data_IF_512108432409
#
_entry.id   IF_512108432409
#
_cell.length_a   1.000
_cell.length_b   1.000
_cell.length_c   1.000
_cell.angle_alpha   90.00
_cell.angle_beta   90.00
_cell.angle_gamma   90.00
#
_symmetry.space_group_name_H-M   'P 1'
#
loop_
_entity.id
_entity.type
_entity.pdbx_description
1 polymer ?
#
# COMPACT_ATOMS: atom_id res chain seq x y z
N UNK A 1 -0.74 -9.60 14.04
CA UNK A 1 -0.37 -9.32 12.19
C UNK A 1 0.64 -10.42 11.94
N UNK A 2 0.55 -11.48 11.27
CA UNK A 2 1.58 -12.02 10.22
C UNK A 2 1.95 -11.86 8.93
N UNK A 3 2.53 -11.95 8.41
CA UNK A 3 2.97 -11.93 6.52
C UNK A 3 3.42 -13.06 6.03
N UNK A 4 3.46 -13.09 4.75
CA UNK A 4 4.69 -14.67 4.47
C UNK A 4 4.50 -14.14 2.62
N UNK A 5 4.89 -15.04 1.97
CA UNK A 5 4.90 -15.76 0.61
C UNK A 5 3.75 -17.01 1.09
N UNK A 6 3.40 -17.15 -0.04
CA UNK A 6 3.07 -18.70 -0.56
C UNK A 6 3.32 -19.78 0.63
N UNK A 7 2.88 -20.85 0.83
CA UNK A 7 3.40 -21.99 0.98
C UNK A 7 4.12 -23.18 0.05
N UNK A 8 4.92 -23.52 -0.34
CA UNK A 8 5.33 -24.56 -1.31
C UNK A 8 5.44 -25.91 -1.11
N UNK A 9 3.54 -26.33 -1.10
CA UNK A 9 2.83 -27.71 -1.09
C UNK A 9 2.79 -28.16 -2.24
N UNK A 10 2.98 -27.61 -3.73
CA UNK A 10 2.80 -28.00 -5.23
C UNK A 10 1.92 -29.05 -5.60
N UNK A 11 1.84 -29.42 -6.51
CA UNK A 11 0.97 -30.82 -6.66
C UNK A 11 0.38 -32.03 -5.78
N UNK A 12 1.99 -32.32 -4.88
CA UNK A 12 1.65 -33.03 -4.29
C UNK A 12 1.52 -33.15 -2.85
N UNK A 13 0.77 -32.33 -2.54
CA UNK A 13 0.70 -31.53 -1.10
C UNK A 13 1.76 -31.88 0.03
N UNK A 14 2.86 -31.55 -0.37
CA UNK A 14 3.74 -30.98 0.45
C UNK A 14 3.67 -30.72 1.85
N UNK A 15 3.80 -31.36 3.07
CA UNK A 15 3.88 -30.26 4.16
C UNK A 15 5.76 -30.44 4.81
N UNK A 16 5.03 -29.15 5.57
CA UNK A 16 6.30 -28.89 6.35
C UNK A 16 5.95 -28.72 8.09
N UNK A 17 6.69 -29.68 8.54
CA UNK A 17 6.16 -29.77 10.15
C UNK A 17 7.03 -28.47 10.77
N UNK A 18 7.88 -27.83 10.66
CA UNK A 18 8.35 -26.82 11.43
C UNK A 18 7.86 -25.65 10.60
N UNK A 19 7.13 -25.66 8.98
CA UNK A 19 5.83 -24.43 8.99
C UNK A 19 4.57 -24.14 10.06
N UNK A 20 4.05 -25.58 9.95
CA UNK A 20 2.74 -26.07 10.73
C UNK A 20 3.40 -25.72 12.30
N UNK A 21 4.11 -26.14 12.86
CA UNK A 21 4.69 -25.99 14.50
C UNK A 21 5.03 -24.13 14.39
N UNK A 22 5.70 -23.47 13.46
CA UNK A 22 5.56 -22.08 13.71
C UNK A 22 3.98 -21.40 13.58
N UNK A 23 3.42 -22.03 12.76
CA UNK A 23 1.63 -21.59 12.60
C UNK A 23 1.20 -21.83 13.90
N UNK A 24 1.39 -23.08 14.54
CA UNK A 24 0.74 -23.33 15.67
C UNK A 24 1.01 -22.35 16.73
N UNK A 25 2.80 -22.23 17.04
CA UNK A 25 2.75 -21.75 18.49
C UNK A 25 2.54 -19.81 18.67
N UNK A 26 2.15 -19.75 17.19
CA UNK A 26 1.80 -17.93 17.71
C UNK A 26 0.26 -18.24 17.53
N UNK A 27 -0.39 -19.05 18.04
CA UNK A 27 -2.04 -19.45 18.31
C UNK A 27 -1.93 -19.85 19.81
N UNK A 28 -2.92 -18.93 20.87
CA UNK A 28 -3.40 -19.75 21.95
C UNK A 28 -3.78 -20.73 22.27
N UNK A 29 -3.99 -21.47 23.28
CA UNK A 29 -4.84 -23.06 23.70
C UNK A 29 -6.32 -22.99 23.10
N UNK A 30 -6.74 -23.40 22.33
CA UNK A 30 -8.49 -23.36 21.51
C UNK A 30 -8.25 -21.70 20.92
N UNK A 31 -7.57 -21.21 20.46
CA UNK A 31 -7.32 -19.72 19.60
C UNK A 31 -7.81 -20.66 18.09
N UNK A 32 -7.87 -19.82 17.05
CA UNK A 32 -8.45 -19.86 15.76
C UNK A 32 -7.84 -18.32 15.38
N UNK A 33 -6.77 -19.03 14.26
CA UNK A 33 -6.33 -17.82 13.28
C UNK A 33 -6.69 -17.81 11.95
N UNK A 34 -6.66 -16.61 11.24
CA UNK A 34 -7.23 -16.33 9.58
C UNK A 34 -6.31 -16.25 8.90
N UNK A 35 -6.07 -17.11 7.55
CA UNK A 35 -5.37 -16.53 6.58
C UNK A 35 -5.81 -16.02 5.38
N UNK A 36 -5.84 -14.67 5.44
CA UNK A 36 -6.39 -13.92 4.06
C UNK A 36 -5.24 -13.75 2.82
N UNK A 37 -5.59 -14.50 1.93
CA UNK A 37 -4.66 -15.17 0.71
C UNK A 37 -5.11 -14.64 -0.33
N UNK A 38 -4.49 -13.10 -0.48
CA UNK A 38 -4.90 -11.91 -1.45
C UNK A 38 -4.85 -12.34 -2.56
N UNK A 39 -5.24 -13.73 -3.26
CA UNK A 39 -4.87 -14.09 -4.83
C UNK A 39 -6.62 -14.99 -5.13
N UNK A 40 -6.97 -14.86 -6.17
CA UNK A 40 -8.19 -15.74 -6.32
C UNK A 40 -8.18 -17.05 -5.80
N UNK A 41 -8.97 -17.76 -5.76
CA UNK A 41 -9.23 -19.45 -5.57
C UNK A 41 -8.69 -20.11 -6.66
N UNK A 42 -8.72 -19.92 -8.35
CA UNK A 42 -8.58 -20.22 -9.24
C UNK A 42 -7.05 -19.93 -9.31
N UNK A 43 -6.06 -18.47 -9.30
CA UNK A 43 -4.57 -18.32 -9.21
C UNK A 43 -3.81 -19.10 -8.24
N UNK A 44 -4.82 -19.20 -6.92
CA UNK A 44 -4.12 -20.27 -5.41
C UNK A 44 -3.96 -21.52 -6.40
N UNK A 45 -4.98 -21.99 -6.80
CA UNK A 45 -4.79 -23.55 -7.66
C UNK A 45 -3.51 -23.68 -8.92
N UNK A 46 -3.66 -22.53 -9.35
CA UNK A 46 -2.63 -22.57 -10.19
C UNK A 46 -1.37 -22.56 -10.04
N UNK A 47 -0.87 -21.90 -8.54
CA UNK A 47 0.32 -21.66 -8.38
C UNK A 47 0.56 -22.70 -7.51
N UNK A 48 -0.40 -23.76 -7.21
CA UNK A 48 0.05 -25.18 -6.91
C UNK A 48 0.30 -25.59 -7.92
N UNK A 49 0.20 -25.66 -8.75
CA UNK A 49 0.67 -26.74 -10.25
C UNK A 49 2.16 -26.20 -10.25
N UNK A 50 2.24 -25.13 -10.32
CA UNK A 50 3.78 -24.78 -10.39
C UNK A 50 4.86 -24.56 -8.76
N UNK A 51 4.04 -25.83 -8.17
CA UNK A 51 5.12 -25.65 -7.02
C UNK A 51 4.96 -24.85 -5.56
N UNK A 52 4.18 -23.45 -5.80
CA UNK A 52 3.36 -23.22 -4.72
C UNK A 52 2.12 -23.53 -4.05
N UNK A 53 0.90 -22.90 -3.50
CA UNK A 53 -0.10 -23.37 -2.86
C UNK A 53 -0.70 -22.77 -1.74
N UNK A 54 -1.13 -23.43 -1.29
CA UNK A 54 -2.09 -22.67 0.56
C UNK A 54 -1.84 -23.89 1.58
N UNK A 55 -2.89 -23.61 2.25
CA UNK A 55 -2.59 -23.98 3.70
C UNK A 55 -3.46 -25.28 3.91
N UNK A 56 -3.62 -26.70 3.89
CA UNK A 56 -4.74 -26.80 3.81
C UNK A 56 -5.18 -27.55 4.89
N UNK A 57 -7.16 -27.42 5.45
CA UNK A 57 -7.19 -27.62 6.73
C UNK A 57 -6.70 -28.63 7.65
N UNK A 58 -5.96 -29.81 6.31
CA UNK A 58 -5.94 -31.28 7.03
C UNK A 58 -4.55 -31.01 7.93
N UNK A 59 -4.09 -30.04 7.62
CA UNK A 59 -2.41 -29.72 8.31
C UNK A 59 -2.25 -28.54 9.44
N UNK A 60 -3.19 -27.35 8.44
CA UNK A 60 -3.21 -26.33 9.35
C UNK A 60 -5.04 -26.48 10.03
N UNK A 61 -5.06 -27.42 11.38
CA UNK A 61 -6.60 -27.63 11.57
C UNK A 61 -7.08 -26.02 12.14
N UNK A 62 -6.40 -25.55 12.87
CA UNK A 62 -6.85 -24.07 13.55
C UNK A 62 -6.85 -22.73 13.07
N UNK A 63 -6.45 -22.86 11.79
CA UNK A 63 -6.27 -21.97 10.47
C UNK A 63 -7.86 -22.05 9.37
N UNK A 64 -8.28 -20.74 9.43
CA UNK A 64 -9.24 -20.73 8.82
C UNK A 64 -9.04 -19.68 7.25
N UNK A 65 -8.76 -20.16 6.24
CA UNK A 65 -8.52 -19.50 5.15
C UNK A 65 -9.74 -18.84 4.08
N UNK A 66 -9.12 -17.80 4.12
CA UNK A 66 -10.45 -16.62 3.61
C UNK A 66 -9.84 -16.25 1.93
N UNK A 67 -10.18 -16.60 1.03
CA UNK A 67 -9.83 -15.89 -0.67
C UNK A 67 -9.82 -14.26 -1.22
N UNK A 68 -9.36 -13.33 -0.93
CA UNK A 68 -9.94 -12.21 -1.22
C UNK A 68 -9.04 -11.32 -1.75
N UNK A 69 -9.17 -11.52 -3.32
CA UNK A 69 -8.31 -11.37 -4.17
C UNK A 69 -8.11 -10.05 -4.43
N UNK A 70 -6.90 -9.29 -4.69
CA UNK A 70 -6.45 -8.06 -5.38
C UNK A 70 -6.06 -8.24 -6.28
N UNK A 71 -6.04 -7.28 -7.49
CA UNK A 71 -5.30 -7.04 -8.84
C UNK A 71 -3.62 -6.36 -8.26
N UNK A 72 -3.24 -7.20 -9.34
CA UNK A 72 -1.85 -6.46 -9.27
C UNK A 72 -1.25 -6.70 -10.90
N UNK A 73 0.36 -6.40 -10.83
CA UNK A 73 0.78 -7.10 -12.31
C UNK A 73 0.44 -5.64 -13.03
N UNK A 74 0.08 -6.22 -14.40
CA UNK A 74 -0.18 -5.86 -15.63
C UNK A 74 -2.01 -5.45 -15.31
N UNK A 75 -2.45 -6.11 -15.61
CA UNK A 75 -4.28 -5.71 -15.24
C UNK A 75 -4.04 -4.16 -14.17
N UNK A 76 -3.54 -4.23 -13.10
CA UNK A 76 -3.68 -3.06 -12.21
C UNK A 76 -2.96 -2.00 -12.91
N UNK A 77 -1.82 -1.82 -13.64
CA UNK A 77 -0.71 -0.85 -14.45
C UNK A 77 -1.96 -0.64 -15.49
N UNK A 78 -2.43 -1.35 -15.88
CA UNK A 78 -3.79 -1.14 -17.30
C UNK A 78 -4.53 -0.09 -16.79
N UNK A 79 -5.22 -0.39 -15.78
CA UNK A 79 -6.23 0.19 -14.81
C UNK A 79 -5.60 1.56 -14.71
N UNK A 80 -4.25 1.59 -14.30
CA UNK A 80 -4.22 3.03 -14.30
C UNK A 80 -3.75 3.91 -15.23
N UNK A 81 -2.78 3.18 -16.19
CA UNK A 81 -2.95 3.77 -17.97
C UNK A 81 -4.33 4.54 -18.17
N UNK A 82 -5.49 4.04 -17.78
CA UNK A 82 -6.74 4.19 -18.66
C UNK A 82 -7.15 5.11 -17.37
N UNK A 83 -6.94 5.38 -16.52
CA UNK A 83 -7.04 6.55 -15.20
C UNK A 83 -6.39 7.52 -15.60
N UNK A 84 -5.21 7.65 -15.86
CA UNK A 84 -4.23 8.55 -16.41
C UNK A 84 -4.97 8.91 -17.70
N UNK A 85 -4.90 8.69 -18.78
CA UNK A 85 -5.51 8.88 -20.25
C UNK A 85 -6.45 9.44 -20.07
N UNK A 86 -8.33 8.92 -18.73
CA UNK A 86 -9.56 9.97 -18.79
C UNK A 86 -8.98 11.23 -18.16
N UNK A 87 -8.46 11.39 -16.80
CA UNK A 87 -7.86 12.22 -16.26
C UNK A 87 -7.28 13.42 -17.36
N UNK A 88 -6.35 13.50 -18.31
CA UNK A 88 -5.69 14.14 -19.32
C UNK A 88 -6.42 14.73 -20.24
N UNK A 89 -7.78 14.11 -20.17
CA UNK A 89 -8.08 14.32 -21.37
C UNK A 89 -9.89 15.15 -20.89
N UNK A 90 -9.18 16.29 -21.35
CA UNK A 90 -9.26 17.89 -20.87
C UNK A 90 -11.18 18.18 -21.87
N UNK A 91 -11.35 17.22 -23.22
CA UNK A 91 -12.34 17.33 -23.98
C UNK A 91 -13.45 16.52 -23.64
N UNK A 92 -13.57 15.52 -22.85
CA UNK A 92 -14.35 14.68 -22.14
C UNK A 92 -16.11 15.13 -21.71
N UNK A 93 -17.15 14.99 -22.12
CA UNK A 93 -18.72 15.58 -21.62
C UNK A 93 -18.32 14.33 -20.76
N UNK A 94 -19.42 14.53 -19.82
CA UNK A 94 -19.77 14.37 -18.66
C UNK A 94 -19.89 12.91 -18.66
N UNK A 95 -20.73 12.06 -19.58
CA UNK A 95 -20.73 10.59 -19.27
C UNK A 95 -19.95 9.73 -20.13
N UNK A 96 -18.81 10.38 -21.09
CA UNK A 96 -17.82 9.57 -21.28
C UNK A 96 -16.77 9.42 -19.87
N UNK A 97 -16.38 10.99 -19.52
CA UNK A 97 -16.11 11.01 -18.16
C UNK A 97 -15.88 10.17 -17.34
N UNK A 98 -17.45 10.02 -17.10
CA UNK A 98 -17.95 9.00 -15.89
C UNK A 98 -17.72 7.71 -16.40
N UNK A 99 -18.33 7.40 -17.33
CA UNK A 99 -17.27 5.77 -18.51
C UNK A 99 -16.47 5.52 -18.46
N UNK A 100 -15.47 6.56 -18.80
CA UNK A 100 -13.97 6.39 -18.50
C UNK A 100 -13.95 5.90 -17.01
N UNK A 101 -13.87 6.45 -16.37
CA UNK A 101 -13.88 6.30 -14.44
C UNK A 101 -13.99 4.97 -14.53
N UNK A 102 -15.39 4.35 -14.75
CA UNK A 102 -15.73 3.05 -14.15
C UNK A 102 -15.10 2.30 -15.30
N UNK A 103 -14.48 2.12 -16.61
CA UNK A 103 -14.10 1.49 -17.46
C UNK A 103 -12.91 1.32 -17.13
N UNK A 104 -11.75 1.93 -16.41
CA UNK A 104 -10.68 2.13 -15.55
C UNK A 104 -10.69 1.24 -14.41
N UNK A 105 -12.02 1.28 -13.55
CA UNK A 105 -11.61 0.46 -12.38
C UNK A 105 -10.98 0.55 -11.20
N UNK A 106 -9.65 1.83 -11.21
CA UNK A 106 -8.80 2.42 -10.18
C UNK A 106 -9.63 1.71 -9.14
N UNK A 107 -11.36 2.86 -8.71
CA UNK A 107 -11.53 3.33 -7.58
C UNK A 107 -12.36 1.65 -6.79
N UNK A 108 -12.36 0.52 -7.69
CA UNK A 108 -12.53 -0.54 -7.65
C UNK A 108 -11.54 -1.03 -6.72
N UNK A 109 -10.36 -0.89 -7.25
CA UNK A 109 -8.84 -1.60 -6.71
C UNK A 109 -8.60 -0.80 -5.22
N UNK A 110 -8.91 0.18 -5.04
CA UNK A 110 -9.03 1.24 -3.72
C UNK A 110 -10.57 0.60 -2.84
N UNK A 111 -11.48 0.47 -3.38
CA UNK A 111 -12.29 -0.57 -2.40
C UNK A 111 -11.88 -2.19 -2.09
N UNK A 112 -11.85 -2.42 -3.18
CA UNK A 112 -10.92 -3.79 -3.11
C UNK A 112 -9.47 -3.90 -1.79
N UNK A 113 -9.32 -3.06 -1.81
CA UNK A 113 -7.65 -2.85 -0.78
C UNK A 113 -8.10 -2.55 0.85
N UNK A 114 -8.95 -1.01 0.49
CA UNK A 114 -9.99 -0.99 2.16
C UNK A 114 -10.36 -2.21 2.59
N UNK A 115 -11.24 -2.86 2.20
CA UNK A 115 -12.24 -3.95 2.00
C UNK A 115 -11.29 -4.62 2.89
N UNK A 116 -10.14 -5.24 2.09
CA UNK A 116 -9.10 -6.52 2.66
C UNK A 116 -8.76 -6.00 3.96
N UNK A 117 -7.93 -4.89 3.96
CA UNK A 117 -7.52 -3.93 5.14
C UNK A 117 -8.74 -3.96 6.77
N UNK A 118 -10.15 -3.60 6.31
CA UNK A 118 -10.61 -3.69 7.13
C UNK A 118 -11.00 -5.17 7.49
N UNK A 119 -11.05 -5.82 6.88
CA UNK A 119 -11.40 -7.35 7.42
C UNK A 119 -10.27 -7.79 8.28
N UNK A 120 -8.74 -7.68 7.73
CA UNK A 120 -7.73 -8.31 8.96
C UNK A 120 -7.91 -7.32 10.01
N UNK A 121 -8.21 -5.85 10.05
CA UNK A 121 -8.54 -5.28 11.10
C UNK A 121 -9.97 -5.55 12.48
N UNK A 122 -10.60 -6.37 11.41
CA UNK A 122 -11.50 -6.38 12.77
C UNK A 122 -11.43 -7.86 12.96
N UNK A 123 -11.03 -9.04 12.58
CA UNK A 123 -10.14 -10.04 12.94
C UNK A 123 -9.36 -9.83 14.28
N UNK A 124 -8.38 -8.72 14.34
CA UNK A 124 -7.33 -8.00 14.91
C UNK A 124 -8.67 -7.76 16.31
N UNK A 125 -8.68 -6.98 15.82
CA UNK A 125 -9.43 -6.27 17.06
C UNK A 125 -10.86 -6.47 17.68
N UNK A 126 -11.37 -7.49 16.44
CA UNK A 126 -13.01 -7.22 17.50
C UNK A 126 -12.87 -8.76 17.58
N UNK A 127 -12.33 -9.69 16.90
CA UNK A 127 -12.35 -11.16 17.25
C UNK A 127 -11.15 -12.04 18.05
N UNK A 128 -10.27 -10.87 18.49
CA UNK A 128 -9.31 -11.14 18.92
C UNK A 128 -8.46 -12.10 18.33
N UNK A 129 -8.06 -12.45 16.74
CA UNK A 129 -7.98 -13.61 16.09
C UNK A 129 -6.34 -13.26 15.36
N UNK A 130 -5.51 -14.38 15.93
CA UNK A 130 -4.04 -14.07 15.16
C UNK A 130 -4.53 -14.08 13.59
N UNK A 131 -3.91 -13.49 12.49
CA UNK A 131 -4.01 -13.32 11.31
C UNK A 131 -2.65 -13.63 10.21
N UNK A 132 -2.71 -14.30 9.49
CA UNK A 132 -2.12 -14.33 8.73
C UNK A 132 -1.97 -13.65 7.26
N UNK A 133 -1.61 -12.76 6.46
CA UNK A 133 -1.63 -12.33 5.19
C UNK A 133 -0.63 -12.96 4.35
N UNK A 134 -1.91 -13.54 3.34
CA UNK A 134 -0.40 -13.78 2.17
C UNK A 134 -0.98 -13.34 0.61
N UNK A 135 0.47 -13.46 -0.49
CA UNK A 135 0.17 -13.49 -1.86
C UNK A 135 0.75 -14.56 -2.11
N UNK A 136 1.36 -14.26 -3.22
CA UNK A 136 2.57 -15.70 -3.94
C UNK A 136 3.98 -15.54 -3.70
N UNK A 137 4.05 -13.90 -3.88
CA UNK A 137 5.60 -13.53 -3.32
C UNK A 137 5.83 -12.96 -1.76
N UNK A 138 4.57 -12.55 -1.34
CA UNK A 138 4.22 -12.05 -0.14
C UNK A 138 4.85 -10.45 -0.04
N UNK A 139 5.26 -9.77 -1.26
CA UNK A 139 5.94 -8.46 -1.47
C UNK A 139 5.12 -7.42 -2.17
N UNK A 140 4.00 -7.88 -2.58
CA UNK A 140 3.29 -6.81 -2.84
C UNK A 140 1.30 -6.78 -2.71
N UNK A 141 0.45 -7.26 -2.87
CA UNK A 141 -0.84 -7.30 -2.22
C UNK A 141 -0.50 -7.52 -0.52
N UNK A 142 -0.11 -8.28 -0.17
CA UNK A 142 0.50 -8.42 0.87
C UNK A 142 0.49 -7.31 2.46
N UNK A 143 1.91 -6.60 1.25
CA UNK A 143 2.46 -5.29 1.84
C UNK A 143 1.22 -4.13 2.00
N UNK A 144 0.65 -4.27 1.24
CA UNK A 144 -0.62 -3.17 0.78
C UNK A 144 -1.70 -3.04 1.79
N UNK A 145 -2.17 -4.51 1.94
CA UNK A 145 -3.08 -5.31 3.31
C UNK A 145 -2.56 -5.18 4.75
N UNK A 146 -1.31 -5.09 5.02
CA UNK A 146 -0.54 -5.10 6.35
C UNK A 146 -0.45 -3.72 6.60
N UNK A 147 0.07 -2.79 5.58
CA UNK A 147 0.22 -1.94 5.75
C UNK A 147 -1.01 -0.31 6.19
N UNK A 148 -1.83 -0.91 5.37
CA UNK A 148 -3.40 -0.26 5.60
C UNK A 148 -4.14 -0.84 6.85
N UNK A 149 -3.54 -2.35 7.18
CA UNK A 149 -4.66 -2.58 8.32
C UNK A 149 -3.84 -1.83 9.95
N UNK A 150 -2.61 -1.46 9.90
CA UNK A 150 -1.92 -0.72 10.60
C UNK A 150 -2.04 0.11 10.61
N UNK A 151 -2.55 1.06 9.58
CA UNK A 151 -3.19 2.79 9.67
C UNK A 151 -4.24 2.64 10.55
N UNK A 152 -5.24 1.92 10.12
CA UNK A 152 -6.58 1.79 10.68
C UNK A 152 -6.50 1.74 11.79
N UNK A 153 -5.96 0.13 12.30
CA UNK A 153 -5.84 -0.42 14.00
C UNK A 153 -4.92 1.03 14.66
N UNK A 154 -3.49 1.57 14.32
CA UNK A 154 -2.53 1.85 15.27
C UNK A 154 -2.55 3.56 14.91
N UNK A 155 -3.06 4.17 16.38
CA UNK A 155 -2.44 5.58 15.92
C UNK A 155 -1.32 6.16 15.69
N UNK A 156 -0.41 4.85 16.25
CA UNK A 156 1.33 5.87 16.06
C UNK A 156 1.29 5.18 14.40
N UNK A 157 0.73 4.50 13.89
CA UNK A 157 1.05 4.84 12.28
C UNK A 157 0.61 6.34 11.76
N UNK A 158 -0.33 6.87 12.24
CA UNK A 158 -1.26 8.31 11.76
C UNK A 158 -0.42 8.82 11.89
N UNK A 159 0.70 9.09 13.21
CA UNK A 159 1.62 10.00 13.36
C UNK A 159 2.46 10.72 11.84
N UNK A 160 3.21 10.88 11.41
CA UNK A 160 3.91 11.76 10.54
C UNK A 160 4.97 10.60 10.17
N UNK A 161 6.13 10.50 11.78
CA UNK A 161 7.14 9.94 12.12
C UNK A 161 7.00 8.27 12.17
N UNK A 162 5.46 8.04 12.96
CA UNK A 162 5.13 6.70 13.06
C UNK A 162 4.37 6.46 11.55
N UNK A 163 4.37 6.98 10.42
CA UNK A 163 4.07 6.44 8.81
C UNK A 163 5.27 6.37 8.21
N UNK A 164 5.95 7.09 8.32
CA UNK A 164 7.40 7.25 7.91
C UNK A 164 8.37 5.95 8.40
N UNK A 165 8.16 5.17 9.55
CA UNK A 165 8.41 4.07 10.23
C UNK A 165 7.45 2.78 9.35
N UNK A 166 6.15 2.97 9.53
CA UNK A 166 5.79 1.75 8.49
C UNK A 166 6.08 1.84 7.22
N UNK A 167 6.50 2.69 6.45
CA UNK A 167 6.43 2.45 5.19
C UNK A 167 8.65 2.14 4.94
N UNK A 168 8.54 1.97 5.87
CA UNK A 168 10.34 2.02 6.27
C UNK A 168 10.59 0.26 6.44
N UNK A 169 9.61 -0.11 7.31
CA UNK A 169 9.24 -1.76 7.95
C UNK A 169 8.50 -2.34 6.80
N UNK A 170 7.82 -2.26 6.31
CA UNK A 170 5.96 -2.73 5.85
C UNK A 170 6.65 -2.60 4.49
N UNK A 171 7.12 -1.46 3.61
CA UNK A 171 7.46 -1.76 1.80
C UNK A 171 8.95 -1.84 1.99
N UNK A 172 10.05 -1.07 2.53
CA UNK A 172 11.23 -0.95 2.20
C UNK A 172 12.04 -2.33 2.64
N UNK A 173 11.96 -2.46 4.09
CA UNK A 173 12.29 -3.75 4.69
C UNK A 173 11.73 -4.48 4.24
N UNK A 174 10.92 -5.01 3.57
CA UNK A 174 9.79 -6.43 3.63
C UNK A 174 10.10 -7.08 2.37
N UNK A 175 10.82 -5.78 1.25
CA UNK A 175 11.43 -6.25 -0.20
C UNK A 175 10.15 -5.84 -1.49
N UNK A 176 9.07 -4.72 -1.03
CA UNK A 176 8.79 -4.33 -1.85
C UNK A 176 9.64 -4.06 -2.86
N UNK A 177 8.82 -5.00 -4.34
CA UNK A 177 10.77 -4.19 -5.63
C UNK A 177 10.06 -2.94 -6.00
N UNK A 178 10.94 -1.77 -4.97
CA UNK A 178 10.41 -0.67 -5.76
C UNK A 178 11.19 -0.45 -7.23
N UNK A 179 12.48 -0.55 -7.37
CA UNK A 179 12.69 -0.57 -8.53
C UNK A 179 12.77 -1.07 -9.93
N UNK A 180 11.64 -2.46 -9.63
CA UNK A 180 10.77 -3.40 -10.97
C UNK A 180 9.53 -2.67 -11.22
N UNK A 181 9.13 -1.91 -9.88
CA UNK A 181 7.40 -1.49 -9.82
C UNK A 181 7.35 -0.06 -10.31
N UNK A 182 8.20 0.55 -10.22
CA UNK A 182 8.39 1.89 -10.52
C UNK A 182 10.01 2.39 -11.30
N UNK A 183 9.83 1.29 -12.17
CA UNK A 183 10.66 1.85 -13.21
C UNK A 183 10.72 2.90 -13.91
N UNK A 184 9.62 2.72 -14.77
CA UNK A 184 9.46 4.35 -15.50
C UNK A 184 8.50 5.19 -14.78
N UNK A 185 8.23 6.41 -15.26
CA UNK A 185 7.71 7.08 -14.98
C UNK A 185 5.56 6.75 -14.84
N UNK A 186 5.46 6.73 -13.51
CA UNK A 186 3.77 6.71 -13.36
C UNK A 186 3.07 6.43 -14.95
N UNK A 187 3.41 8.24 -15.74
CA UNK A 187 2.70 8.48 -16.92
C UNK A 187 3.27 7.64 -18.03
N UNK A 188 4.17 6.30 -17.84
CA UNK A 188 4.66 5.68 -19.54
C UNK A 188 3.25 5.31 -19.91
N UNK A 189 2.95 5.41 -20.93
CA UNK A 189 2.68 4.17 -21.77
C UNK A 189 3.30 3.04 -22.21
N UNK A 190 3.83 2.57 -21.95
CA UNK A 190 4.79 1.51 -22.35
C UNK A 190 4.55 0.40 -21.09
N UNK A 191 4.24 -0.41 -21.50
CA UNK A 191 4.09 -1.85 -21.04
C UNK A 191 5.11 -3.05 -20.48
N UNK A 192 5.48 -2.87 -19.34
CA UNK A 192 6.62 -3.45 -19.02
C UNK A 192 6.11 -4.71 -17.97
N UNK A 193 6.68 -5.46 -18.11
CA UNK A 193 6.28 -6.80 -17.20
C UNK A 193 5.83 -6.64 -16.05
N UNK A 194 6.60 -5.81 -15.13
CA UNK A 194 7.34 -6.22 -14.21
C UNK A 194 6.56 -4.74 -13.44
N UNK A 195 5.90 -3.61 -13.69
CA UNK A 195 5.87 -2.22 -13.27
C UNK A 195 4.04 -2.90 -12.73
N UNK A 196 3.90 -2.16 -11.75
CA UNK A 196 2.25 -1.77 -10.93
C UNK A 196 2.24 -1.20 -10.03
N UNK A 197 1.47 -0.70 -10.12
CA UNK A 197 1.38 0.54 -8.92
C UNK A 197 0.91 0.08 -7.68
N UNK A 198 1.46 -0.62 -6.90
CA UNK A 198 0.69 -1.05 -6.05
C UNK A 198 1.45 0.22 -4.28
N UNK A 199 2.32 0.51 -4.45
CA UNK A 199 2.50 1.71 -3.81
C UNK A 199 1.76 2.77 -3.72
N UNK A 200 1.46 3.46 -4.92
CA UNK A 200 0.45 4.37 -5.41
C UNK A 200 -1.02 4.15 -4.99
N UNK A 201 -1.39 2.89 -5.11
CA UNK A 201 -2.87 2.41 -4.38
C UNK A 201 -2.74 2.34 -3.22
N UNK A 202 -1.58 1.81 -2.80
CA UNK A 202 -1.28 1.82 -0.58
C UNK A 202 -2.23 3.82 -0.96
N UNK A 203 -1.25 4.35 -0.98
CA UNK A 203 -1.35 5.74 -1.12
C UNK A 203 -2.97 6.66 -1.07
N UNK A 204 -3.12 6.31 -2.07
CA UNK A 204 -4.83 6.64 -2.49
C UNK A 204 -5.35 6.00 -1.51
N UNK A 205 -5.40 4.67 -1.20
CA UNK A 205 -6.22 4.32 0.32
C UNK A 205 -5.63 5.50 1.19
N UNK A 206 -4.68 5.36 1.65
CA UNK A 206 -4.41 6.33 3.17
C UNK A 206 -4.98 7.58 3.06
N UNK A 207 -4.76 8.35 1.30
CA UNK A 207 -6.01 9.87 0.90
C UNK A 207 -7.14 9.42 1.29
N UNK A 208 -8.04 8.23 1.37
CA UNK A 208 -9.42 8.28 0.98
C UNK A 208 -9.53 7.52 3.00
N UNK A 209 -8.65 7.57 3.41
CA UNK A 209 -8.69 7.56 4.76
C UNK A 209 -8.77 8.84 5.50
N UNK A 210 -7.97 9.78 5.13
CA UNK A 210 -7.38 11.47 5.76
C UNK A 210 -8.47 12.06 5.34
N UNK A 211 -9.29 11.52 3.75
CA UNK A 211 -10.51 12.40 3.53
C UNK A 211 -12.17 11.73 4.34
N UNK A 212 -12.03 10.38 5.09
CA UNK A 212 -13.12 10.18 5.65
C UNK A 212 -12.35 10.56 7.38
N UNK A 213 -11.55 10.76 7.57
CA UNK A 213 -10.96 11.00 9.02
C UNK A 213 -9.98 12.06 9.31
N UNK A 214 -10.89 13.54 8.71
CA UNK A 214 -10.15 14.70 9.06
C UNK A 214 -8.89 14.81 9.94
N UNK A 215 -9.43 14.72 10.93
CA UNK A 215 -8.60 14.91 12.15
C UNK A 215 -7.38 13.68 12.46
N UNK A 216 -7.66 12.38 12.57
CA UNK A 216 -7.10 11.61 12.79
C UNK A 216 -5.64 11.30 12.24
N UNK A 217 -4.72 12.07 10.72
CA UNK A 217 -3.76 11.97 10.44
C UNK A 217 -2.92 13.03 10.63
N UNK A 218 -2.07 12.63 11.18
CA UNK A 218 -0.81 14.15 11.30
C UNK A 218 -0.43 14.44 10.12
N UNK A 219 -0.30 13.73 9.29
CA UNK A 219 0.00 14.50 8.09
C UNK A 219 -1.25 14.56 6.41
N UNK A 220 -0.97 15.61 6.31
CA UNK A 220 -1.76 16.35 4.89
C UNK A 220 -1.69 15.46 3.48
N UNK A 221 -1.91 15.96 2.38
CA UNK A 221 -1.81 15.31 1.20
C UNK A 221 -1.02 15.54 0.47
N UNK A 222 -0.35 16.70 1.22
CA UNK A 222 1.23 17.49 0.47
C UNK A 222 1.95 16.17 0.72
N UNK A 223 2.31 15.24 1.73
CA UNK A 223 2.86 14.17 2.32
C UNK A 223 2.59 13.01 0.88
N UNK A 224 1.73 12.64 0.39
CA UNK A 224 1.40 11.74 -0.46
C UNK A 224 1.87 11.93 -1.54
N UNK A 225 1.92 13.35 -1.73
CA UNK A 225 2.15 13.84 -3.72
C UNK A 225 3.49 13.16 -3.45
N UNK A 226 4.66 13.45 -2.16
CA UNK A 226 5.87 13.84 -2.38
C UNK A 226 6.17 12.69 -2.10
N UNK A 227 5.68 11.41 -1.26
CA UNK A 227 5.98 9.99 -1.57
C UNK A 227 5.49 9.35 -2.85
N UNK A 228 4.92 9.78 -3.31
CA UNK A 228 4.56 9.01 -4.73
C UNK A 228 5.64 9.76 -5.72
N UNK A 229 5.19 10.48 -5.77
CA UNK A 229 6.81 11.64 -6.77
C UNK A 229 8.11 10.91 -6.29
N UNK A 230 8.87 10.95 -5.18
CA UNK A 230 9.68 9.94 -5.10
C UNK A 230 9.68 8.67 -5.33
N UNK A 231 8.80 8.03 -5.32
CA UNK A 231 8.94 6.79 -5.33
C UNK A 231 9.12 6.18 -6.86
N UNK A 232 8.97 7.32 -7.73
CA UNK A 232 9.09 7.06 -9.74
C UNK A 232 10.44 7.85 -10.03
N UNK A 233 10.82 9.23 -9.39
CA UNK A 233 11.92 9.81 -9.57
C UNK A 233 12.39 10.43 -8.33
N UNK A 234 13.73 10.51 -7.73
CA UNK A 234 14.47 11.20 -6.49
C UNK A 234 15.27 11.11 -6.64
N UNK A 235 16.03 12.25 -5.83
CA UNK A 235 17.11 12.60 -5.36
C UNK A 235 17.12 11.96 -4.28
N UNK A 236 16.63 11.04 -3.60
CA UNK A 236 16.94 10.11 -1.86
C UNK A 236 17.51 8.73 -2.62
N UNK A 237 18.35 8.00 -1.63
CA UNK A 237 17.81 6.65 -1.86
C UNK A 237 16.73 5.87 -0.83
N UNK A 238 16.29 6.29 -0.96
CA UNK A 238 14.76 5.51 0.43
C UNK A 238 13.87 4.69 -0.47
N UNK A 239 13.35 4.95 -1.78
CA UNK A 239 12.67 4.17 -2.80
C UNK A 239 13.44 2.97 -3.58
N UNK A 240 15.14 3.25 -3.57
CA UNK A 240 16.09 2.68 -4.80
C UNK A 240 15.87 1.11 -4.28
N UNK A 241 16.63 0.37 -4.97
CA UNK A 241 16.15 -0.95 -5.64
C UNK A 241 15.71 -2.06 -5.12
N UNK A 242 15.17 -3.08 -4.83
CA UNK A 242 14.27 -4.08 -4.58
C UNK A 242 14.00 -4.62 -3.53
N UNK A 243 14.80 -4.66 -3.01
CA UNK A 243 15.44 -5.34 -1.40
C UNK A 243 16.55 -4.93 -0.65
N UNK A 244 16.05 -5.18 1.04
CA UNK A 244 17.19 -4.71 1.75
C UNK A 244 18.60 -5.30 1.36
N UNK A 245 19.17 -6.40 0.87
CA UNK A 245 20.16 -7.01 0.51
C UNK A 245 21.05 -6.21 -0.68
N UNK A 246 20.02 -6.04 -1.69
CA UNK A 246 20.38 -4.89 -2.84
C UNK A 246 20.82 -3.81 -2.01
N UNK A 247 20.15 -3.09 -1.65
CA UNK A 247 20.95 -2.11 -0.61
C UNK A 247 22.03 -1.60 0.12
N UNK A 248 22.52 -2.92 0.51
CA UNK A 248 23.83 -2.94 1.16
C UNK A 248 24.77 -3.77 0.40
N UNK A 249 24.71 -4.23 -0.61
CA UNK A 249 25.56 -4.53 -1.59
C UNK A 249 26.71 -3.76 -2.31
N UNK A 250 27.86 -3.68 -2.45
CA UNK A 250 27.85 -2.48 -3.61
C UNK A 250 28.36 -3.17 -4.77
N UNK A 251 27.65 -2.20 -5.77
CA UNK A 251 27.76 -2.98 -7.32
C UNK A 251 29.34 -3.84 -7.49
N UNK A 252 28.82 -4.31 -8.44
CA UNK A 252 30.28 -4.91 -9.27
C UNK A 252 30.15 -4.00 -10.45
N UNK A 253 31.91 -3.35 -10.87
CA UNK A 253 32.24 -2.73 -11.76
C UNK A 253 31.32 -3.18 -13.02
N UNK A 254 31.29 -2.08 -13.80
CA UNK A 254 29.99 -3.04 -14.80
C UNK A 254 28.74 -2.90 -14.76
N UNK A 255 28.16 -3.04 -13.62
CA UNK A 255 26.81 -3.17 -13.37
C UNK A 255 25.86 -1.64 -12.67
N UNK A 256 24.97 -1.48 -13.69
CA UNK A 256 24.83 0.20 -13.16
C UNK A 256 24.02 0.38 -11.97
N UNK A 257 24.31 -0.47 -10.80
CA UNK A 257 23.73 -0.29 -9.08
C UNK A 257 24.76 -0.06 -8.59
N UNK A 258 24.72 1.63 -7.83
CA UNK A 258 25.76 1.85 -6.85
C UNK A 258 25.08 1.64 -5.41
N UNK A 259 24.77 0.06 -5.18
CA UNK A 259 24.47 -0.12 -3.92
C UNK A 259 25.42 0.11 -2.68
N UNK A 260 25.27 0.72 -1.63
CA UNK A 260 25.86 0.97 -0.48
C UNK A 260 24.71 2.49 0.04
N UNK A 261 23.36 2.12 -0.30
CA UNK A 261 22.38 3.01 -0.40
C UNK A 261 22.54 4.08 0.65
N UNK A 262 22.76 3.27 1.88
CA UNK A 262 22.66 4.40 3.03
C UNK A 262 24.04 5.18 3.23
N UNK A 263 25.00 4.55 2.73
CA UNK A 263 26.57 5.59 2.38
C UNK A 263 26.66 6.45 1.15
N UNK A 264 26.06 5.72 0.38
CA UNK A 264 26.13 6.82 -1.10
C UNK A 264 25.11 7.99 -1.75
N UNK A 265 24.52 7.48 -0.90
CA UNK A 265 22.72 8.84 -1.23
C UNK A 265 22.43 9.08 0.61
N UNK A 266 21.19 10.15 0.08
CA UNK A 266 20.31 10.98 1.33
C UNK A 266 19.27 10.02 1.60
N UNK A 267 18.96 10.33 2.85
CA UNK A 267 17.62 9.38 3.20
C UNK A 267 16.65 10.93 3.10
N UNK A 268 15.46 10.49 2.13
CA UNK A 268 13.97 11.19 2.10
C UNK A 268 13.45 11.24 3.44
N UNK A 269 13.40 10.82 4.56
CA UNK A 269 13.03 10.95 6.04
C UNK A 269 14.27 12.38 6.76
N UNK A 270 15.33 12.35 6.18
CA UNK A 270 16.10 13.30 7.14
C UNK A 270 15.84 14.73 6.05
N UNK A 271 15.24 14.72 5.32
CA UNK A 271 14.98 15.51 4.58
C UNK A 271 13.45 15.98 5.24
N UNK A 272 12.87 15.37 4.66
CA UNK A 272 11.61 15.24 5.19
C UNK A 272 10.93 15.99 6.71
N UNK A 273 11.96 15.57 7.48
CA UNK A 273 12.19 15.71 9.06
C UNK A 273 12.87 17.16 9.20
N UNK A 274 13.13 18.09 8.59
CA UNK A 274 13.74 19.47 8.70
C UNK A 274 12.57 20.42 9.37
N UNK A 275 13.17 21.08 10.55
CA UNK A 275 11.72 21.86 11.03
C UNK A 275 10.92 22.58 9.58
N UNK A 276 11.56 23.22 8.75
CA UNK A 276 10.50 24.45 7.92
C UNK A 276 10.26 23.36 6.97
N UNK A 277 10.22 21.98 6.44
CA UNK A 277 10.07 21.13 5.35
C UNK A 277 8.70 20.38 6.43
N UNK A 278 8.97 19.95 7.39
CA UNK A 278 8.08 19.32 8.24
C UNK A 278 6.66 19.68 8.22
N UNK A 279 6.76 21.07 8.42
CA UNK A 279 5.62 21.90 8.74
C UNK A 279 4.51 21.73 7.54
N UNK A 280 5.17 21.70 6.20
CA UNK A 280 4.35 21.93 5.22
C UNK A 280 3.48 20.42 4.67
N UNK A 281 4.12 19.49 5.72
CA UNK A 281 3.07 18.23 5.39
C UNK A 281 2.42 17.64 6.29
N UNK A 282 2.45 18.79 7.36
CA UNK A 282 1.26 18.26 9.19
C UNK A 282 -0.13 18.74 8.38
N UNK A 283 -0.96 18.17 8.97
CA UNK A 283 -2.18 18.55 8.98
C UNK A 283 -2.91 19.57 9.82
N UNK A 284 -3.11 20.78 9.82
CA UNK A 284 -3.31 21.51 11.37
C UNK A 284 -4.61 21.32 11.64
N UNK A 285 -5.35 20.33 11.02
CA UNK A 285 -6.57 19.85 11.93
C UNK A 285 -6.21 18.61 12.82
N UNK A 286 -5.08 17.87 12.87
CA UNK A 286 -4.14 16.67 13.74
C UNK A 286 -5.22 16.48 15.07
N UNK A 287 -5.52 15.84 15.74
CA UNK A 287 -6.59 15.42 16.60
C UNK A 287 -5.88 13.92 17.19
N UNK A 288 -5.44 13.69 18.48
CA UNK A 288 -4.89 12.62 18.63
C UNK A 288 -6.12 11.47 18.80
N UNK A 289 -6.27 10.97 17.75
CA UNK A 289 -7.23 9.73 17.86
C UNK A 289 -6.89 8.26 18.40
N UNK A 290 -6.89 8.24 19.57
CA UNK A 290 -6.51 6.61 19.84
C UNK A 290 -7.50 5.23 19.44
N UNK A 291 -8.57 5.80 19.10
CA UNK A 291 -9.35 4.66 18.35
C UNK A 291 -9.64 4.31 16.97
N UNK A 292 -9.63 2.86 16.54
CA UNK A 292 -9.68 2.00 15.49
C UNK A 292 -10.42 3.24 14.14
N UNK A 293 -9.81 3.11 13.16
CA UNK A 293 -10.50 4.69 11.97
C UNK A 293 -11.37 2.96 11.14
N UNK A 294 -12.14 2.87 11.34
CA UNK A 294 -13.25 2.33 10.13
C UNK A 294 -13.90 2.85 9.17
N UNK A 295 -13.29 2.82 7.90
CA UNK A 295 -13.35 3.50 6.46
C UNK A 295 -14.77 2.92 6.21
N UNK A 296 -15.89 3.66 5.45
CA UNK A 296 -16.77 3.49 4.69
C UNK A 296 -15.98 2.88 3.48
N UNK A 297 -16.63 1.74 3.11
CA UNK A 297 -15.90 0.83 1.73
C UNK A 297 -17.03 0.95 0.91
N UNK A 298 -18.29 1.94 0.61
CA UNK A 298 -19.53 1.97 -0.15
C UNK A 298 -18.94 2.77 -1.01
N UNK A 299 -19.31 2.49 -2.73
CA UNK A 299 -19.19 3.16 -3.58
C UNK A 299 -19.22 4.41 -3.43
N UNK A 300 -19.71 5.06 -2.78
CA UNK A 300 -19.95 6.65 -2.97
C UNK A 300 -18.79 7.42 -1.89
N UNK A 301 -18.26 6.67 -1.05
CA UNK A 301 -17.84 7.27 -0.13
C UNK A 301 -16.26 6.86 -0.70
N UNK A 302 -16.00 6.27 -1.85
CA UNK A 302 -14.68 6.01 -2.40
C UNK A 302 -14.68 7.32 -3.70
N UNK A 303 -13.52 8.09 -3.57
CA UNK A 303 -13.71 9.19 -4.61
C UNK A 303 -12.42 9.39 -5.42
N UNK A 304 -12.22 10.43 -6.64
CA UNK A 304 -10.98 10.35 -7.20
C UNK A 304 -10.27 10.75 -6.44
N UNK A 305 -8.74 10.66 -6.33
CA UNK A 305 -7.87 11.59 -5.51
C UNK A 305 -7.63 12.43 -6.70
N UNK A 306 -7.75 13.95 -6.63
CA UNK A 306 -7.90 14.96 -7.46
C UNK A 306 -6.75 15.43 -7.35
N UNK A 307 -6.33 15.89 -5.99
CA UNK A 307 -4.60 16.25 -6.31
C UNK A 307 -3.98 15.98 -6.48
N UNK A 308 -3.74 14.27 -7.14
CA UNK A 308 -2.97 14.09 -7.69
C UNK A 308 -3.33 13.58 -9.12
N UNK A 309 -4.21 12.86 -9.15
CA UNK A 309 -4.71 12.88 -10.81
C UNK A 309 -4.91 14.39 -11.74
N UNK A 310 -5.28 15.10 -11.15
CA UNK A 310 -6.31 16.25 -11.59
C UNK A 310 -5.19 17.17 -11.96
N UNK A 311 -3.91 17.28 -10.89
CA UNK A 311 -3.09 18.34 -10.62
C UNK A 311 -2.53 19.13 -12.16
N UNK A 312 -2.79 18.50 -13.45
CA UNK A 312 -2.05 19.24 -14.55
C UNK A 312 -3.19 20.39 -15.08
N UNK A 313 -4.66 19.83 -14.79
CA UNK A 313 -5.46 20.24 -15.34
C UNK A 313 -6.19 20.82 -14.28
N UNK A 314 -6.21 21.17 -13.13
CA UNK A 314 -6.98 21.87 -12.05
C UNK A 314 -5.58 22.54 -11.20
N UNK A 315 -5.81 23.50 -12.04
CA UNK A 315 -5.14 24.76 -10.65
C UNK A 315 -5.03 24.43 -9.25
N UNK A 316 -4.17 24.53 -7.93
CA UNK A 316 -4.08 24.10 -7.24
C UNK A 316 -4.68 25.18 -6.07
N UNK A 317 -4.47 26.40 -6.65
CA UNK A 317 -4.48 27.47 -6.05
C UNK A 317 -5.39 28.19 -5.26
N UNK A 318 -6.91 27.90 -5.59
CA UNK A 318 -7.97 28.04 -4.44
C UNK A 318 -8.01 26.75 -3.48
N UNK A 319 -7.44 25.61 -3.23
CA UNK A 319 -7.12 24.64 -2.22
C UNK A 319 -6.04 25.18 -1.57
N UNK A 320 -5.00 25.96 -1.52
CA UNK A 320 -3.78 26.08 -1.36
C UNK A 320 -4.12 27.14 -0.20
N UNK A 321 -5.02 27.84 -1.32
CA UNK A 321 -5.93 29.37 -0.04
C UNK A 321 -6.42 28.68 0.96
N UNK A 322 -7.39 27.98 0.98
CA UNK A 322 -8.36 27.62 1.58
C UNK A 322 -7.40 26.87 2.68
N UNK A 323 -6.48 25.97 2.42
CA UNK A 323 -5.62 25.03 3.55
C UNK A 323 -4.69 26.18 4.27
N UNK A 324 -4.02 27.34 3.83
CA UNK A 324 -3.18 28.59 4.36
C UNK A 324 -4.72 29.10 5.16
N UNK A 325 -5.81 29.47 4.93
CA UNK A 325 -6.45 30.17 5.79
C UNK A 325 -7.26 29.32 6.77
N UNK A 326 -7.15 28.09 6.79
CA UNK A 326 -7.02 26.69 7.42
C UNK A 326 -6.05 26.69 8.96
N UNK A 327 -4.90 26.78 8.24
CA UNK A 327 -3.74 26.98 8.97
C UNK A 327 -4.01 28.18 10.01
N UNK A 328 -4.13 29.68 9.68
CA UNK A 328 -4.36 30.47 10.03
C UNK A 328 -5.16 30.73 11.22
N UNK A 329 -6.68 30.03 10.94
CA UNK A 329 -7.50 29.86 12.15
C UNK A 329 -6.89 28.73 12.82
N UNK A 330 -6.48 28.17 12.91
CA UNK A 330 -6.30 26.89 13.80
C UNK A 330 -5.08 27.49 14.68
N UNK A 331 -3.80 28.63 14.17
CA UNK A 331 -2.91 28.94 14.91
C UNK A 331 -3.05 30.49 15.19
N UNK A 332 -4.12 30.88 15.19
CA UNK A 332 -4.71 31.89 15.88
C UNK A 332 -5.88 31.96 17.00
N UNK A 333 -5.90 30.69 17.70
CA UNK A 333 -7.00 30.30 18.59
C UNK A 333 -5.82 29.52 19.75
#
# INVERSE_FOLDING_TARGET
MLRSAQPLTGPNRKRCPEDEMLLGSVLDQGERGFVIDTRSAQAAKQARMTGGGTEPKSSYPQWKRLHWPLERGRPLQESFIKLVEACNDASLGMDRWLGRLESCRWLGHVKAALSTACLAAQCMDREQACVLVHGAEGTDTTLLVTALAQVILEPACRTLTGFQGLLEREWIQAGHPFHLRCARSAYSHARLKQEAPLFLLFLDCVWQLSRQFPFSLEFGEGLLLTLFDNAYASDYGTFLCNNEKERRVAGRRGQQCLCKVKENTHSLWAWLDQPEEKKKYLNPLYSPNPLVIWPSVEPQSIQLWQGLFLRWIRPSQYLDEAWAEIRRLVEGN
#
